data_IF_919921097419
#
_entry.id   IF_919921097419
#
_cell.length_a   1.000
_cell.length_b   1.000
_cell.length_c   1.000
_cell.angle_alpha   90.00
_cell.angle_beta   90.00
_cell.angle_gamma   90.00
#
_symmetry.space_group_name_H-M   'P 1'
#
loop_
_entity.id
_entity.type
_entity.pdbx_description
1 polymer ?
#
# COMPACT_ATOMS: atom_id res chain seq x y z
N UNK A 1 -45.36 13.62 5.16
CA UNK A 1 -44.86 11.65 5.57
C UNK A 1 -45.10 12.05 3.66
N UNK A 2 -43.98 11.48 3.30
CA UNK A 2 -43.43 10.70 2.10
C UNK A 2 -41.95 10.78 1.81
N UNK A 3 -41.31 9.79 2.31
CA UNK A 3 -40.13 9.38 2.51
C UNK A 3 -39.55 8.29 1.01
N UNK A 4 -38.81 9.49 0.12
CA UNK A 4 -38.07 9.09 -0.87
C UNK A 4 -36.76 8.73 -0.23
N UNK A 5 -37.06 7.09 -0.53
CA UNK A 5 -35.32 6.63 -0.60
C UNK A 5 -34.58 6.77 -2.09
N UNK A 6 -33.33 7.45 -2.09
CA UNK A 6 -32.53 7.43 -3.22
C UNK A 6 -31.70 6.47 -3.60
N UNK A 7 -32.17 5.49 -4.23
CA UNK A 7 -31.31 4.25 -4.88
C UNK A 7 -30.12 4.84 -4.87
N UNK A 8 -28.96 4.39 -4.58
CA UNK A 8 -27.16 4.28 -4.13
C UNK A 8 -26.83 3.90 -5.73
N UNK A 9 -25.76 4.47 -6.49
CA UNK A 9 -24.83 4.08 -7.62
C UNK A 9 -24.97 3.05 -8.43
N UNK A 10 -24.75 3.17 -9.67
CA UNK A 10 -24.37 2.48 -10.98
C UNK A 10 -22.63 2.57 -11.19
N UNK A 11 -22.47 1.73 -9.96
CA UNK A 11 -20.62 0.92 -10.52
C UNK A 11 -20.73 -0.56 -10.35
N UNK A 12 -21.25 -0.92 -11.54
CA UNK A 12 -21.58 -2.16 -11.38
C UNK A 12 -19.82 -2.72 -11.52
N UNK A 13 -19.23 -2.89 -10.64
CA UNK A 13 -17.95 -3.57 -10.20
C UNK A 13 -18.65 -5.18 -10.60
N UNK A 14 -17.55 -5.81 -11.46
CA UNK A 14 -17.49 -7.08 -11.03
C UNK A 14 -17.49 -8.13 -9.29
N UNK A 15 -18.81 -8.31 -9.49
CA UNK A 15 -18.81 -9.18 -7.84
C UNK A 15 -18.11 -10.37 -8.01
N UNK A 16 -17.15 -10.74 -8.89
CA UNK A 16 -16.52 -12.09 -8.86
C UNK A 16 -15.23 -11.52 -8.30
N UNK A 17 -14.66 -10.01 -8.65
CA UNK A 17 -13.49 -9.92 -7.66
C UNK A 17 -13.34 -9.05 -7.15
N UNK A 18 -14.40 -9.05 -5.60
CA UNK A 18 -14.79 -8.54 -4.49
C UNK A 18 -14.88 -9.51 -3.93
N UNK A 19 -15.66 -10.46 -4.76
CA UNK A 19 -15.47 -12.05 -3.88
C UNK A 19 -14.29 -13.15 -3.47
N UNK A 20 -13.48 -12.74 -4.37
CA UNK A 20 -12.04 -13.21 -4.66
C UNK A 20 -11.09 -12.43 -3.62
N UNK A 21 -10.83 -11.26 -3.41
CA UNK A 21 -10.87 -10.64 -2.39
C UNK A 21 -11.40 -10.74 -0.61
N UNK A 22 -12.17 -10.69 -1.05
CA UNK A 22 -13.06 -10.94 0.56
C UNK A 22 -12.73 -12.68 0.92
N UNK A 23 -12.73 -13.63 -0.17
CA UNK A 23 -12.47 -15.02 0.45
C UNK A 23 -10.81 -14.55 0.82
N UNK A 24 -9.93 -14.14 0.16
CA UNK A 24 -8.31 -13.76 0.69
C UNK A 24 -8.27 -13.36 1.86
N UNK A 25 -9.20 -12.04 2.10
CA UNK A 25 -8.83 -11.76 3.46
C UNK A 25 -9.83 -12.05 4.60
N UNK A 26 -10.37 -13.18 3.98
CA UNK A 26 -11.31 -14.12 5.58
C UNK A 26 -10.48 -15.40 5.93
N UNK A 27 -9.33 -15.99 4.72
CA UNK A 27 -8.75 -16.49 5.26
C UNK A 27 -7.61 -15.93 6.13
N UNK A 28 -7.33 -14.68 6.10
CA UNK A 28 -5.99 -14.01 7.28
C UNK A 28 -6.64 -13.57 8.62
N UNK A 29 -7.98 -13.61 8.64
CA UNK A 29 -8.32 -12.80 9.95
C UNK A 29 -8.59 -14.58 11.04
N UNK A 30 -7.92 -15.26 11.24
CA UNK A 30 -8.33 -15.98 12.25
C UNK A 30 -8.31 -15.06 13.37
N UNK A 31 -9.20 -14.80 15.01
CA UNK A 31 -8.58 -14.35 16.00
C UNK A 31 -7.35 -14.99 16.93
N UNK A 32 -6.37 -14.24 16.80
CA UNK A 32 -5.19 -14.63 18.08
C UNK A 32 -5.67 -12.87 19.10
N UNK A 33 -6.70 -13.17 19.82
CA UNK A 33 -6.75 -11.83 20.85
C UNK A 33 -6.30 -12.58 22.02
N UNK A 34 -5.42 -10.96 22.57
CA UNK A 34 -5.00 -11.24 24.07
C UNK A 34 -3.66 -11.27 24.28
N UNK A 35 -2.20 -10.49 24.17
CA UNK A 35 -1.59 -10.20 25.71
C UNK A 35 -0.79 -8.74 25.18
N UNK A 36 -1.37 -7.74 25.44
CA UNK A 36 -1.11 -6.82 26.60
C UNK A 36 0.48 -5.95 26.52
N UNK A 37 0.40 -5.18 26.89
CA UNK A 37 1.80 -4.37 27.42
C UNK A 37 3.11 -4.78 28.28
N UNK A 38 3.66 -4.95 27.58
CA UNK A 38 5.33 -4.57 28.36
C UNK A 38 6.04 -3.83 27.50
N UNK A 39 6.52 -2.71 28.48
CA UNK A 39 8.15 -1.67 28.46
C UNK A 39 9.20 -2.55 27.73
N UNK A 40 10.08 -1.54 27.36
CA UNK A 40 11.05 -1.87 26.63
C UNK A 40 12.08 -2.29 28.07
N UNK A 41 13.12 -2.82 27.65
CA UNK A 41 14.52 -2.69 28.69
C UNK A 41 15.47 -2.13 27.76
N UNK A 42 15.65 -0.88 28.40
CA UNK A 42 17.32 -0.14 28.35
C UNK A 42 18.32 -1.21 28.15
N UNK A 43 19.17 -0.55 27.47
CA UNK A 43 20.56 -1.59 27.30
C UNK A 43 21.26 -1.59 28.13
N UNK A 44 22.41 -2.59 28.90
CA UNK A 44 23.16 -2.51 29.47
C UNK A 44 24.81 -2.30 28.79
N UNK A 45 25.29 -1.21 29.37
CA UNK A 45 26.80 -0.77 29.09
C UNK A 45 28.00 -2.10 29.10
N UNK A 46 28.77 -1.90 27.74
CA UNK A 46 29.64 -2.40 28.01
C UNK A 46 30.81 -2.65 29.10
N UNK A 47 30.78 -3.63 29.37
CA UNK A 47 31.97 -3.73 30.44
C UNK A 47 33.00 -4.11 29.87
N UNK A 48 34.13 -4.07 29.45
CA UNK A 48 35.67 -4.67 28.80
C UNK A 48 36.02 -5.31 30.40
N UNK A 49 36.48 -6.81 29.94
CA UNK A 49 37.18 -7.71 30.61
C UNK A 49 38.11 -8.61 30.25
N UNK A 50 39.47 -8.04 30.09
CA UNK A 50 40.72 -8.66 29.93
C UNK A 50 40.63 -10.29 30.29
N UNK A 51 41.30 -10.92 29.12
CA UNK A 51 41.85 -12.18 29.29
C UNK A 51 43.14 -12.20 30.16
N UNK A 52 43.71 -13.33 30.30
CA UNK A 52 45.06 -13.58 31.19
C UNK A 52 45.58 -14.39 30.07
N UNK A 53 46.72 -13.75 29.45
CA UNK A 53 48.11 -14.45 29.19
C UNK A 53 48.15 -15.93 29.64
N UNK A 54 48.66 -17.04 29.44
CA UNK A 54 49.48 -17.87 30.11
C UNK A 54 50.28 -18.56 28.47
N UNK A 55 51.56 -18.58 28.53
CA UNK A 55 52.52 -19.36 27.31
C UNK A 55 52.74 -20.19 28.54
N UNK A 56 53.27 -21.27 28.17
CA UNK A 56 54.74 -22.09 28.57
C UNK A 56 55.54 -22.40 27.07
N UNK A 57 57.26 -21.79 27.44
CA UNK A 57 57.87 -21.70 26.66
C UNK A 57 58.48 -23.51 26.38
N UNK A 58 59.28 -24.23 25.17
CA UNK A 58 60.39 -24.94 25.62
C UNK A 58 61.02 -24.73 23.66
N UNK A 59 61.89 -24.61 23.74
CA UNK A 59 62.67 -24.80 22.91
C UNK A 59 63.54 -26.29 23.21
N UNK A 60 64.07 -27.03 22.00
CA UNK A 60 64.57 -26.85 20.65
C UNK A 60 64.80 -28.14 19.93
N UNK A 61 65.42 -28.88 19.21
CA UNK A 61 65.20 -29.30 17.68
C UNK A 61 65.19 -30.82 17.49
N UNK A 62 65.08 -31.38 16.71
CA UNK A 62 65.28 -32.40 15.58
C UNK A 62 65.22 -32.72 14.34
N UNK A 63 66.17 -32.15 13.66
CA UNK A 63 67.04 -33.21 13.00
C UNK A 63 65.92 -33.46 11.42
N UNK A 64 66.71 -32.46 10.21
CA UNK A 64 66.61 -33.02 9.32
C UNK A 64 67.42 -34.50 8.48
N UNK A 65 66.22 -35.28 8.25
CA UNK A 65 66.59 -36.57 7.77
C UNK A 65 65.92 -36.62 5.89
N UNK A 66 66.81 -36.99 5.17
CA UNK A 66 67.66 -36.90 4.07
C UNK A 66 66.06 -37.34 3.25
N UNK A 67 66.33 -36.88 1.89
CA UNK A 67 65.32 -36.71 0.70
C UNK A 67 65.60 -38.21 -0.27
N UNK A 68 64.55 -38.96 -0.39
CA UNK A 68 64.65 -39.92 -1.52
C UNK A 68 63.50 -39.47 -2.65
N UNK A 69 63.21 -40.11 -3.58
CA UNK A 69 61.98 -39.23 -4.45
C UNK A 69 61.30 -40.83 -5.01
N UNK A 70 59.94 -40.39 -4.59
CA UNK A 70 59.17 -41.56 -5.43
C UNK A 70 57.38 -41.22 -4.70
N UNK A 71 56.70 -39.92 -5.00
CA UNK A 71 55.54 -40.28 -5.89
C UNK A 71 55.24 -38.56 -6.42
N UNK A 72 54.62 -38.83 -7.75
CA UNK A 72 54.12 -38.14 -8.72
C UNK A 72 52.92 -36.95 -7.89
N UNK A 73 52.61 -36.08 -7.92
CA UNK A 73 51.19 -35.54 -7.13
C UNK A 73 50.51 -36.12 -8.06
N UNK A 74 49.18 -37.14 -7.30
CA UNK A 74 47.77 -37.48 -7.78
C UNK A 74 47.50 -36.01 -7.80
N UNK A 75 46.99 -35.54 -9.25
CA UNK A 75 45.81 -34.43 -9.31
C UNK A 75 44.60 -34.99 -8.38
N UNK A 76 44.26 -35.02 -7.22
CA UNK A 76 43.42 -35.19 -6.43
C UNK A 76 42.37 -34.30 -7.21
N UNK A 77 41.46 -34.53 -8.38
CA UNK A 77 40.23 -34.09 -8.87
C UNK A 77 39.36 -34.14 -7.79
N UNK A 78 38.72 -32.96 -7.35
CA UNK A 78 37.35 -33.22 -6.48
C UNK A 78 36.67 -34.25 -6.78
N UNK A 79 37.17 -34.75 -5.80
CA UNK A 79 36.06 -36.02 -5.73
C UNK A 79 34.27 -35.67 -5.30
N UNK A 80 33.66 -35.19 -6.73
CA UNK A 80 32.60 -34.65 -6.19
C UNK A 80 31.38 -36.07 -5.74
N UNK A 81 31.82 -37.55 -5.10
CA UNK A 81 31.04 -38.38 -4.92
C UNK A 81 30.52 -38.13 -3.61
N UNK A 82 30.98 -37.39 -2.78
CA UNK A 82 30.37 -37.48 -1.44
C UNK A 82 28.83 -37.30 -2.17
N UNK A 83 27.79 -38.06 -1.71
CA UNK A 83 26.49 -38.03 -2.17
C UNK A 83 25.48 -37.85 -1.26
N UNK A 84 26.07 -35.99 -1.49
CA UNK A 84 23.88 -35.45 -1.11
C UNK A 84 24.76 -33.72 -2.10
N UNK A 85 24.83 -33.85 -3.16
CA UNK A 85 24.80 -32.64 -3.72
C UNK A 85 23.26 -31.99 -4.00
N UNK A 86 22.69 -31.55 -2.63
CA UNK A 86 22.01 -30.94 -2.58
C UNK A 86 21.29 -30.26 -3.63
N UNK A 87 20.78 -29.66 -4.39
CA UNK A 87 20.59 -28.86 -5.48
C UNK A 87 20.12 -27.51 -5.03
N UNK A 88 20.86 -26.71 -4.87
CA UNK A 88 20.82 -25.66 -3.99
C UNK A 88 20.14 -24.52 -5.54
N UNK A 89 19.88 -24.99 -6.11
CA UNK A 89 18.77 -24.29 -7.33
C UNK A 89 17.55 -23.98 -6.02
N UNK A 90 16.87 -22.63 -6.20
CA UNK A 90 15.57 -22.08 -5.91
C UNK A 90 14.66 -23.40 -5.85
N UNK A 91 14.74 -24.11 -6.54
CA UNK A 91 13.42 -25.45 -6.92
C UNK A 91 13.78 -26.43 -5.97
N UNK A 92 15.08 -26.57 -5.46
CA UNK A 92 15.83 -27.97 -4.88
C UNK A 92 15.31 -27.21 -3.55
N UNK A 93 15.75 -26.15 -3.30
CA UNK A 93 15.71 -25.57 -1.87
C UNK A 93 14.10 -25.44 -1.79
N UNK A 94 13.43 -25.16 -2.56
CA UNK A 94 12.22 -24.81 -2.25
C UNK A 94 11.28 -26.31 -2.00
N UNK A 95 11.47 -27.56 -2.73
CA UNK A 95 10.72 -29.25 -2.67
C UNK A 95 11.62 -29.55 -1.24
N UNK A 96 12.23 -29.00 -0.36
CA UNK A 96 13.55 -29.32 0.64
C UNK A 96 12.51 -28.75 2.26
N UNK A 97 12.20 -27.77 1.94
CA UNK A 97 11.30 -26.41 2.58
C UNK A 97 10.36 -27.36 3.37
N UNK A 98 10.82 -27.24 4.79
CA UNK A 98 9.25 -27.14 5.35
C UNK A 98 7.87 -26.70 5.21
N UNK A 99 6.87 -27.60 5.40
CA UNK A 99 5.51 -27.20 4.92
C UNK A 99 5.26 -25.82 5.61
N UNK A 100 5.63 -25.08 6.49
CA UNK A 100 5.34 -23.75 7.29
C UNK A 100 6.07 -22.63 5.99
N UNK A 101 7.51 -23.20 6.21
CA UNK A 101 8.32 -22.43 5.31
C UNK A 101 7.57 -22.12 3.60
N UNK A 102 7.51 -23.17 3.12
CA UNK A 102 6.31 -23.34 1.82
C UNK A 102 5.26 -22.48 1.70
N UNK A 103 4.58 -22.27 2.84
CA UNK A 103 3.30 -21.34 3.03
C UNK A 103 3.85 -20.04 3.08
N UNK A 104 4.69 -19.78 3.56
CA UNK A 104 5.38 -18.27 3.49
C UNK A 104 5.89 -17.60 2.65
N UNK A 105 6.64 -19.08 1.56
CA UNK A 105 6.88 -18.44 0.35
C UNK A 105 6.05 -17.98 -0.64
N UNK A 106 5.34 -19.14 -0.25
CA UNK A 106 4.03 -19.20 -1.56
C UNK A 106 3.19 -17.88 -1.20
N UNK A 107 2.71 -17.51 -0.24
CA UNK A 107 1.89 -16.33 0.43
C UNK A 107 3.01 -15.15 0.11
N UNK A 108 4.30 -14.86 0.25
CA UNK A 108 4.68 -13.61 -0.42
C UNK A 108 4.59 -13.67 -2.07
N UNK A 109 4.86 -14.78 -2.41
CA UNK A 109 4.86 -14.82 -4.12
C UNK A 109 3.40 -14.41 -4.50
N UNK A 110 2.21 -14.59 -3.99
CA UNK A 110 1.08 -13.77 -4.02
C UNK A 110 1.24 -12.45 -3.29
N UNK A 111 1.62 -12.29 -2.55
CA UNK A 111 1.27 -10.91 -1.97
C UNK A 111 2.65 -10.15 -3.25
N UNK A 112 3.36 -10.39 -4.40
CA UNK A 112 4.15 -9.83 -4.73
C UNK A 112 3.28 -9.72 -5.89
N UNK A 113 2.64 -10.67 -6.58
CA UNK A 113 1.52 -10.78 -8.02
C UNK A 113 0.47 -9.70 -7.38
N UNK A 114 -0.23 -9.10 -5.97
CA UNK A 114 -1.32 -8.54 -5.96
C UNK A 114 -0.41 -7.52 -5.64
N UNK A 115 0.62 -7.48 -5.22
CA UNK A 115 1.21 -5.69 -5.65
C UNK A 115 1.69 -5.18 -7.47
N UNK A 116 1.86 -6.24 -8.17
CA UNK A 116 1.92 -5.54 -9.57
C UNK A 116 0.39 -5.63 -10.16
N UNK A 117 -0.17 -6.34 -9.87
CA UNK A 117 -1.70 -6.38 -10.14
C UNK A 117 -2.33 -5.13 -9.70
N UNK A 118 -2.68 -4.45 -8.54
CA UNK A 118 -2.87 -2.89 -8.46
C UNK A 118 -2.13 -2.14 -8.93
N UNK A 119 -0.59 -2.18 -9.47
CA UNK A 119 -0.14 -1.38 -9.74
C UNK A 119 -0.57 -1.22 -11.56
N UNK A 120 -0.68 -2.03 -12.13
CA UNK A 120 -1.28 -2.00 -13.30
C UNK A 120 -2.70 -1.14 -13.60
N UNK A 121 -3.47 -1.64 -12.49
CA UNK A 121 -4.84 -1.62 -12.51
C UNK A 121 -5.23 -0.22 -12.14
N UNK A 122 -4.18 0.21 -10.51
CA UNK A 122 -4.77 1.89 -10.11
C UNK A 122 -3.85 2.71 -11.35
N UNK A 123 -2.46 2.40 -11.71
CA UNK A 123 -2.00 2.88 -12.62
C UNK A 123 -3.03 3.60 -13.88
N UNK A 124 -3.15 2.55 -14.72
CA UNK A 124 -4.48 3.33 -15.79
C UNK A 124 -5.63 4.03 -15.00
N UNK A 125 -6.04 3.36 -13.79
CA UNK A 125 -7.09 4.37 -13.30
C UNK A 125 -6.91 5.58 -13.24
N UNK A 126 -6.04 6.03 -12.22
CA UNK A 126 -5.50 7.34 -11.88
C UNK A 126 -4.57 8.32 -13.07
N UNK A 127 -4.03 7.87 -13.87
CA UNK A 127 -3.87 8.19 -15.30
C UNK A 127 -5.14 8.48 -16.12
N UNK A 128 -5.88 8.19 -16.16
CA UNK A 128 -7.35 8.13 -16.82
C UNK A 128 -8.13 9.72 -16.41
N UNK A 129 -8.02 9.60 -14.74
CA UNK A 129 -8.62 10.22 -14.26
C UNK A 129 -8.13 11.61 -14.45
N UNK A 130 -6.86 11.60 -14.59
CA UNK A 130 -5.98 13.09 -14.04
C UNK A 130 -6.00 13.54 -15.49
N UNK A 131 -6.22 12.58 -16.91
CA UNK A 131 -6.05 13.44 -17.94
C UNK A 131 -7.29 14.01 -18.30
N UNK A 132 -8.84 13.07 -17.81
CA UNK A 132 -10.06 13.64 -18.16
C UNK A 132 -9.89 14.91 -17.17
N UNK A 133 -9.59 14.97 -15.89
CA UNK A 133 -10.23 15.90 -14.83
C UNK A 133 -9.10 17.33 -15.58
N UNK A 134 -8.08 16.75 -15.99
CA UNK A 134 -7.49 18.20 -16.66
C UNK A 134 -8.62 19.18 -17.63
N UNK A 135 -8.71 18.06 -18.42
CA UNK A 135 -9.84 18.74 -19.68
C UNK A 135 -10.72 19.14 -19.06
N UNK A 136 -11.42 18.94 -18.04
CA UNK A 136 -12.71 19.52 -17.14
C UNK A 136 -12.37 20.37 -16.68
N UNK A 137 -11.24 20.83 -16.16
CA UNK A 137 -10.92 21.86 -15.50
C UNK A 137 -10.66 23.17 -16.22
N UNK A 138 -10.23 22.64 -17.71
CA UNK A 138 -9.87 23.76 -18.81
C UNK A 138 -11.24 24.09 -19.42
N UNK A 139 -11.93 23.07 -19.43
CA UNK A 139 -13.62 23.92 -19.76
C UNK A 139 -14.04 24.60 -18.74
N UNK A 140 -14.04 24.61 -17.50
CA UNK A 140 -14.09 25.12 -16.32
C UNK A 140 -14.17 26.63 -15.87
N UNK A 141 -12.73 26.80 -16.24
CA UNK A 141 -11.73 28.14 -16.00
C UNK A 141 -12.49 29.23 -17.37
N UNK A 142 -13.06 28.64 -18.73
CA UNK A 142 -13.25 29.34 -19.78
C UNK A 142 -15.02 30.08 -19.78
N UNK A 143 -15.60 29.05 -18.59
CA UNK A 143 -17.25 29.61 -18.41
C UNK A 143 -16.98 30.68 -17.65
N UNK A 144 -17.94 31.98 -18.23
CA UNK A 144 -18.20 32.81 -17.00
C UNK A 144 -19.34 33.06 -16.43
N UNK A 145 -19.73 31.95 -16.18
CA UNK A 145 -21.18 31.83 -15.45
C UNK A 145 -21.78 30.47 -14.89
N UNK A 146 -22.09 29.68 -13.86
CA UNK A 146 -22.27 28.60 -13.72
C UNK A 146 -23.04 28.09 -14.65
N UNK A 147 -24.19 28.77 -15.31
CA UNK A 147 -25.27 28.55 -16.51
C UNK A 147 -24.53 27.28 -17.72
N UNK A 148 -23.54 28.55 -18.06
CA UNK A 148 -22.56 28.09 -19.44
C UNK A 148 -21.51 26.80 -18.53
N UNK A 149 -21.29 26.99 -17.42
CA UNK A 149 -20.34 25.74 -17.44
C UNK A 149 -21.42 24.40 -17.03
N UNK A 150 -22.65 24.23 -16.64
CA UNK A 150 -23.07 23.39 -16.56
C UNK A 150 -23.71 22.99 -18.09
N UNK A 151 -23.78 23.45 -18.72
CA UNK A 151 -23.59 23.16 -20.51
C UNK A 151 -22.49 22.42 -21.16
N UNK A 152 -21.37 23.02 -20.56
CA UNK A 152 -20.22 22.19 -20.72
C UNK A 152 -19.41 21.13 -20.48
N UNK A 153 -20.27 21.12 -19.07
CA UNK A 153 -20.50 19.85 -17.93
C UNK A 153 -21.40 18.73 -18.33
N UNK A 154 -21.84 18.85 -19.55
CA UNK A 154 -23.36 18.04 -20.01
C UNK A 154 -22.57 16.31 -19.88
N UNK A 155 -21.37 16.07 -19.74
CA UNK A 155 -21.53 14.53 -19.72
C UNK A 155 -21.95 13.77 -18.16
N UNK A 156 -22.67 13.23 -18.33
CA UNK A 156 -23.03 12.53 -16.99
C UNK A 156 -21.63 11.45 -16.39
N UNK A 157 -21.75 11.79 -15.18
CA UNK A 157 -20.44 11.23 -14.54
C UNK A 157 -18.82 11.89 -14.53
N UNK A 158 -18.61 12.61 -14.99
CA UNK A 158 -17.69 13.98 -14.92
C UNK A 158 -17.72 14.29 -13.59
N UNK A 159 -16.72 14.53 -13.52
CA UNK A 159 -15.94 15.32 -12.18
C UNK A 159 -16.92 16.93 -12.31
N UNK A 160 -16.55 17.58 -13.33
CA UNK A 160 -17.33 18.59 -13.46
C UNK A 160 -18.77 18.72 -13.43
N UNK A 161 -19.25 17.83 -14.27
CA UNK A 161 -20.84 17.49 -13.77
C UNK A 161 -21.46 17.14 -12.51
N UNK A 162 -20.62 16.62 -11.46
CA UNK A 162 -20.91 16.45 -10.62
C UNK A 162 -20.76 17.79 -9.40
N UNK A 163 -19.90 18.53 -9.50
CA UNK A 163 -19.59 19.37 -8.94
C UNK A 163 -20.90 20.73 -9.18
N UNK A 164 -20.76 21.00 -10.90
CA UNK A 164 -21.75 21.78 -11.09
C UNK A 164 -23.34 21.81 -10.86
N UNK A 165 -23.55 20.33 -10.87
CA UNK A 165 -25.32 19.95 -10.64
C UNK A 165 -25.29 20.02 -8.98
N UNK A 166 -24.43 19.62 -8.37
CA UNK A 166 -24.15 19.59 -6.39
C UNK A 166 -24.60 21.15 -6.34
N UNK A 167 -23.75 22.37 -7.05
CA UNK A 167 -24.00 23.52 -6.68
C UNK A 167 -25.34 24.26 -7.45
N UNK A 168 -25.69 23.78 -8.60
CA UNK A 168 -27.05 24.28 -9.29
C UNK A 168 -28.32 23.60 -7.94
N UNK A 169 -28.06 22.48 -7.52
CA UNK A 169 -29.33 21.83 -6.78
C UNK A 169 -29.21 22.73 -5.73
N UNK A 170 -28.22 23.28 -4.75
CA UNK A 170 -28.40 23.98 -3.78
C UNK A 170 -28.69 25.40 -3.95
N UNK A 171 -28.44 25.52 -5.44
CA UNK A 171 -29.38 27.30 -5.44
C UNK A 171 -30.39 27.47 -5.70
N UNK A 172 -30.85 25.99 -6.73
CA UNK A 172 -32.53 25.48 -6.66
C UNK A 172 -32.82 25.68 -5.05
N UNK A 173 -32.56 24.94 -4.20
CA UNK A 173 -32.92 24.24 -2.88
C UNK A 173 -33.28 26.07 -2.08
N UNK A 174 -32.40 26.87 -2.30
CA UNK A 174 -32.40 27.77 -2.00
C UNK A 174 -33.13 29.26 -2.55
N UNK A 175 -33.51 28.92 -3.32
CA UNK A 175 -34.07 29.77 -4.39
C UNK A 175 -35.00 30.87 -3.59
N UNK A 176 -35.49 30.69 -2.27
CA UNK A 176 -36.07 31.45 -1.43
C UNK A 176 -35.45 32.33 -0.32
N UNK A 177 -34.20 31.68 -0.48
CA UNK A 177 -33.25 32.18 0.69
C UNK A 177 -32.87 33.89 0.51
N UNK A 178 -33.30 34.56 1.17
CA UNK A 178 -32.50 36.19 0.75
C UNK A 178 -31.02 36.07 1.33
N UNK A 179 -30.19 35.41 2.06
CA UNK A 179 -28.71 35.60 2.02
C UNK A 179 -27.92 34.31 1.38
N UNK A 180 -27.44 35.59 0.65
CA UNK A 180 -26.66 34.99 -0.76
C UNK A 180 -25.51 34.60 0.25
N UNK A 181 -24.73 34.92 1.46
CA UNK A 181 -23.93 34.34 1.97
C UNK A 181 -24.02 32.76 2.35
N UNK A 182 -25.22 32.62 3.31
CA UNK A 182 -25.57 31.13 3.79
C UNK A 182 -25.96 30.49 2.87
N UNK A 183 -26.12 31.00 1.28
CA UNK A 183 -26.15 29.73 0.01
C UNK A 183 -24.65 29.75 -0.25
N UNK A 184 -23.50 30.62 -0.20
CA UNK A 184 -22.19 30.22 -0.68
C UNK A 184 -21.57 29.13 0.32
N UNK A 185 -22.04 29.28 1.76
CA UNK A 185 -21.26 28.36 2.64
C UNK A 185 -21.57 27.21 2.12
N UNK A 186 -23.18 26.68 2.19
CA UNK A 186 -23.55 25.55 1.71
C UNK A 186 -23.31 25.07 0.85
N UNK A 187 -23.23 25.59 -0.08
CA UNK A 187 -22.22 25.26 -1.60
C UNK A 187 -20.83 24.90 -1.44
N UNK A 188 -20.49 25.71 -0.79
CA UNK A 188 -18.80 25.39 -0.42
C UNK A 188 -18.40 24.51 0.36
N UNK A 189 -19.26 23.90 1.24
CA UNK A 189 -19.47 22.80 2.37
C UNK A 189 -19.37 21.31 1.85
N UNK A 190 -20.73 21.24 0.76
CA UNK A 190 -21.28 20.39 -0.47
C UNK A 190 -19.92 19.95 -1.26
N UNK A 191 -19.64 21.24 -1.72
CA UNK A 191 -18.32 20.66 -2.64
C UNK A 191 -16.83 19.99 -2.33
N UNK A 192 -16.44 20.66 -0.88
CA UNK A 192 -15.52 20.27 0.07
C UNK A 192 -16.08 18.72 0.42
N UNK A 193 -16.96 18.13 1.00
CA UNK A 193 -17.42 17.07 0.92
C UNK A 193 -17.30 16.07 -0.08
N UNK A 194 -17.73 16.60 -1.43
CA UNK A 194 -17.62 15.79 -2.73
C UNK A 194 -15.99 15.68 -3.70
N UNK A 195 -14.95 16.42 -3.28
CA UNK A 195 -13.74 16.66 -3.24
C UNK A 195 -13.20 15.85 -2.14
N UNK A 196 -13.61 15.50 -0.92
CA UNK A 196 -12.82 14.75 0.14
C UNK A 196 -13.31 13.06 -0.16
N UNK A 197 -14.76 12.99 -0.97
CA UNK A 197 -15.14 11.85 -1.16
C UNK A 197 -14.62 11.02 -2.66
N UNK A 198 -14.33 11.70 -3.58
CA UNK A 198 -13.62 12.04 -4.64
C UNK A 198 -11.69 11.82 -4.29
N UNK A 199 -11.03 12.37 -3.02
CA UNK A 199 -9.78 11.49 -2.58
C UNK A 199 -9.65 10.27 -1.92
N UNK A 200 -10.81 10.16 -1.11
CA UNK A 200 -11.33 8.59 -0.57
C UNK A 200 -11.45 7.35 -1.48
N UNK A 201 -12.40 7.77 -2.23
CA UNK A 201 -12.60 6.69 -3.45
C UNK A 201 -11.19 6.22 -4.35
N UNK A 202 -10.71 7.55 -4.32
CA UNK A 202 -8.67 6.61 -5.22
C UNK A 202 -8.10 5.91 -4.33
N UNK A 203 -7.96 6.78 -3.40
CA UNK A 203 -7.24 5.74 -2.42
C UNK A 203 -7.83 4.53 -2.46
N UNK A 204 -8.87 4.11 -2.18
CA UNK A 204 -9.37 2.72 -2.28
C UNK A 204 -8.90 1.56 -2.87
N UNK A 205 -8.42 0.97 -1.87
CA UNK A 205 -7.73 -0.30 -3.02
C UNK A 205 -5.97 -0.43 -3.01
N UNK A 206 -5.61 1.18 -2.59
CA UNK A 206 -4.01 1.22 -2.34
C UNK A 206 -3.57 1.15 -0.82
N UNK A 207 -4.31 0.88 0.24
CA UNK A 207 -3.81 0.35 1.79
C UNK A 207 -3.38 -1.29 1.73
N UNK A 208 -4.04 -2.36 0.79
CA UNK A 208 -2.84 -3.51 0.60
C UNK A 208 -1.57 -3.42 0.63
N UNK A 209 -1.13 -2.14 -0.52
CA UNK A 209 0.18 -2.22 -0.61
C UNK A 209 0.81 -1.30 0.49
N UNK A 210 -0.11 -1.03 1.03
CA UNK A 210 0.73 -0.64 3.02
C UNK A 210 0.79 -1.27 3.11
N UNK A 211 -0.35 -2.55 3.62
CA UNK A 211 -0.07 -3.76 4.67
C UNK A 211 0.76 -4.37 4.10
N UNK A 212 1.27 -5.14 2.96
CA UNK A 212 2.61 -6.10 2.47
C UNK A 212 3.58 -5.45 2.24
N UNK A 213 3.66 -4.29 2.04
CA UNK A 213 4.56 -3.36 2.58
C UNK A 213 5.53 -3.47 4.06
N UNK A 214 4.34 -3.45 4.62
CA UNK A 214 4.66 -3.17 6.10
C UNK A 214 4.68 -4.65 6.88
N UNK A 215 4.11 -5.21 6.14
CA UNK A 215 3.87 -7.05 7.44
C UNK A 215 5.24 -7.62 6.23
N UNK A 216 5.75 -7.94 5.05
CA UNK A 216 5.79 -8.81 4.34
C UNK A 216 7.57 -9.46 4.85
N UNK A 217 8.21 -8.24 5.11
CA UNK A 217 9.27 -8.77 5.91
C UNK A 217 9.36 -9.37 7.05
N UNK A 218 8.03 -8.80 7.67
CA UNK A 218 7.80 -9.73 9.23
C UNK A 218 7.52 -11.31 8.95
N UNK A 219 6.73 -11.40 7.93
CA UNK A 219 6.40 -13.10 7.52
C UNK A 219 7.58 -13.59 6.67
N UNK A 220 8.58 -13.28 6.23
CA UNK A 220 9.71 -13.47 5.73
C UNK A 220 10.39 -13.99 7.02
N UNK A 221 10.58 -13.11 8.01
CA UNK A 221 11.60 -13.40 9.27
C UNK A 221 10.87 -14.45 9.97
N UNK A 222 9.35 -14.06 10.11
CA UNK A 222 9.09 -15.72 10.90
C UNK A 222 9.57 -16.83 10.09
N UNK A 223 9.35 -17.05 8.87
CA UNK A 223 10.06 -18.00 7.81
C UNK A 223 11.54 -18.36 8.04
N UNK A 224 12.15 -17.18 7.94
CA UNK A 224 13.66 -17.77 8.59
C UNK A 224 14.06 -18.16 9.80
N UNK A 225 13.37 -17.65 11.21
CA UNK A 225 13.43 -18.19 12.68
C UNK A 225 12.44 -19.54 12.54
N UNK A 226 11.58 -20.24 12.20
CA UNK A 226 11.16 -21.31 11.89
C UNK A 226 12.06 -22.67 10.94
N UNK A 227 12.43 -21.76 10.12
CA UNK A 227 13.25 -22.77 9.12
C UNK A 227 14.85 -23.23 10.38
N UNK A 228 15.69 -21.64 10.44
CA UNK A 228 16.66 -22.54 11.57
C UNK A 228 16.06 -23.15 13.04
N UNK A 229 14.92 -23.15 13.47
CA UNK A 229 14.42 -23.82 14.75
C UNK A 229 14.15 -25.18 14.33
N UNK A 230 13.50 -25.44 12.92
CA UNK A 230 13.58 -26.76 12.52
C UNK A 230 14.78 -27.51 12.24
N UNK A 231 15.82 -26.69 11.49
CA UNK A 231 17.62 -27.42 11.69
C UNK A 231 17.88 -27.85 13.50
N UNK A 232 18.06 -26.90 13.83
CA UNK A 232 18.33 -26.92 15.40
C UNK A 232 18.09 -28.26 15.79
N UNK A 233 16.49 -28.44 15.74
CA UNK A 233 15.92 -29.54 16.47
C UNK A 233 16.34 -30.76 15.23
N UNK A 234 16.71 -31.02 13.69
CA UNK A 234 17.51 -31.99 13.37
C UNK A 234 18.66 -32.51 14.31
N UNK A 235 19.35 -31.21 14.14
CA UNK A 235 20.66 -31.74 15.18
C UNK A 235 20.49 -32.50 16.34
N UNK A 236 19.93 -31.99 17.09
CA UNK A 236 19.21 -32.32 18.26
C UNK A 236 18.88 -34.27 18.68
N UNK A 237 17.90 -34.42 17.45
CA UNK A 237 17.47 -35.54 16.91
C UNK A 237 18.86 -36.87 16.67
N UNK A 238 19.34 -35.95 14.93
CA UNK A 238 20.89 -36.83 14.96
C UNK A 238 21.85 -36.98 15.64
N UNK A 239 21.91 -36.16 16.68
CA UNK A 239 23.08 -36.36 17.47
C UNK A 239 24.29 -36.01 17.01
N UNK A 240 24.13 -35.37 15.95
CA UNK A 240 25.38 -35.30 14.85
C UNK A 240 25.37 -33.23 14.96
N UNK A 241 26.71 -33.41 14.52
CA UNK A 241 27.07 -31.88 14.26
C UNK A 241 27.74 -32.04 13.01
N UNK A 242 27.45 -32.58 12.44
CA UNK A 242 27.74 -32.70 11.00
C UNK A 242 26.83 -31.38 10.28
N UNK A 243 27.59 -30.02 9.75
CA UNK A 243 26.75 -28.93 9.27
C UNK A 243 26.43 -29.09 7.76
N UNK A 244 26.69 -30.37 6.73
CA UNK A 244 26.11 -30.57 5.96
C UNK A 244 24.72 -31.24 6.08
N UNK A 245 24.26 -31.48 6.80
CA UNK A 245 22.75 -31.88 7.23
C UNK A 245 21.83 -30.79 7.32
N UNK A 246 22.47 -29.73 7.89
CA UNK A 246 21.23 -28.46 8.06
C UNK A 246 21.89 -27.50 7.69
N UNK A 247 22.60 -27.11 6.52
CA UNK A 247 23.07 -26.24 5.30
C UNK A 247 21.78 -25.80 5.20
N UNK A 248 21.39 -26.68 4.23
CA UNK A 248 20.17 -26.86 3.32
C UNK A 248 18.81 -25.92 4.06
N UNK A 249 18.76 -26.53 5.56
CA UNK A 249 17.68 -25.53 5.50
C UNK A 249 17.94 -24.48 6.30
N UNK A 250 18.73 -24.18 6.43
CA UNK A 250 19.23 -22.45 6.65
C UNK A 250 19.63 -21.77 5.63
N UNK A 251 19.62 -22.73 4.62
CA UNK A 251 19.79 -21.64 3.61
C UNK A 251 18.41 -21.34 2.77
N UNK A 252 17.52 -22.20 3.07
CA UNK A 252 15.71 -22.33 2.68
C UNK A 252 15.19 -20.95 3.60
N UNK A 253 15.94 -21.18 5.07
CA UNK A 253 15.43 -20.12 5.68
C UNK A 253 15.62 -18.49 5.42
N UNK A 254 16.67 -18.30 5.07
CA UNK A 254 17.01 -16.85 4.67
C UNK A 254 16.56 -16.61 3.05
N UNK A 255 16.35 -17.47 2.13
CA UNK A 255 15.35 -17.51 0.88
C UNK A 255 14.00 -16.78 1.21
N UNK A 256 13.68 -17.65 2.95
CA UNK A 256 12.43 -16.72 2.87
C UNK A 256 12.25 -15.47 3.38
N UNK A 257 12.89 -14.82 3.91
CA UNK A 257 13.15 -13.81 4.35
C UNK A 257 13.89 -12.76 2.63
N UNK A 258 14.30 -13.41 2.10
CA UNK A 258 14.62 -12.48 0.41
C UNK A 258 13.67 -12.07 0.22
N UNK A 259 12.50 -13.40 -0.12
CA UNK A 259 11.16 -12.95 -0.80
C UNK A 259 10.36 -12.41 -0.17
N UNK A 260 11.24 -12.26 1.63
CA UNK A 260 10.00 -11.29 2.12
C UNK A 260 10.08 -9.65 1.65
N UNK A 261 11.56 -9.62 1.43
CA UNK A 261 12.29 -8.02 1.29
C UNK A 261 11.94 -7.75 -0.44
N UNK A 262 11.23 -8.90 -1.38
CA UNK A 262 11.27 -8.37 -2.67
C UNK A 262 9.70 -8.54 -3.07
N UNK A 263 9.14 -8.86 -2.15
CA UNK A 263 7.49 -8.31 -1.83
C UNK A 263 7.79 -7.15 -1.43
N UNK A 264 7.88 -6.92 -0.32
CA UNK A 264 7.80 -5.61 0.51
C UNK A 264 8.18 -4.07 -0.29
N UNK A 265 9.41 -4.29 -1.20
CA UNK A 265 10.11 -3.33 -1.47
C UNK A 265 9.33 -2.19 -2.73
N UNK A 266 8.67 -3.26 -3.47
CA UNK A 266 8.00 -3.21 -4.97
C UNK A 266 6.77 -2.47 -4.23
N UNK A 267 6.05 -3.00 -2.87
CA UNK A 267 4.77 -2.67 -2.75
C UNK A 267 4.75 -1.28 -2.03
N UNK A 268 6.06 -0.89 -1.31
CA UNK A 268 6.06 0.32 -0.38
C UNK A 268 6.56 1.67 -1.39
N UNK A 269 6.95 1.30 -2.54
CA UNK A 269 7.33 1.95 -3.86
C UNK A 269 6.40 2.57 -4.16
N UNK A 270 5.33 1.57 -4.78
CA UNK A 270 4.60 1.67 -5.47
C UNK A 270 3.41 2.62 -4.74
N UNK A 271 2.81 2.25 -3.12
CA UNK A 271 2.66 2.87 -2.54
C UNK A 271 2.53 4.53 -2.28
N UNK A 272 3.69 4.48 -1.96
CA UNK A 272 4.32 5.74 -2.29
C UNK A 272 3.93 6.97 -3.22
N UNK A 273 4.31 6.02 -4.88
CA UNK A 273 3.96 7.32 -5.83
C UNK A 273 2.30 7.25 -6.07
N UNK A 274 1.95 6.16 -5.70
CA UNK A 274 0.44 6.49 -5.43
C UNK A 274 -0.31 7.42 -4.59
N UNK A 275 0.17 7.29 -3.36
CA UNK A 275 0.07 8.23 -2.18
C UNK A 275 -0.05 9.93 -2.94
N UNK A 276 1.54 10.08 -3.18
CA UNK A 276 1.59 11.38 -3.82
C UNK A 276 0.94 11.84 -4.81
N UNK A 277 0.77 10.98 -6.15
CA UNK A 277 -0.56 11.29 -7.28
C UNK A 277 -1.60 11.42 -6.63
N UNK A 278 -2.29 10.69 -5.72
CA UNK A 278 -3.51 11.06 -5.35
C UNK A 278 -3.89 12.12 -4.64
N UNK A 279 -2.81 12.37 -3.78
CA UNK A 279 -2.67 14.02 -3.15
C UNK A 279 -3.26 14.93 -4.18
N UNK A 280 -1.74 14.76 -5.10
CA UNK A 280 -2.23 15.55 -6.36
C UNK A 280 -3.17 15.71 -7.56
N UNK A 281 -3.79 14.77 -7.75
CA UNK A 281 -5.51 14.35 -7.99
C UNK A 281 -6.61 14.84 -6.84
N UNK A 282 -6.77 15.06 -5.93
CA UNK A 282 -7.05 15.58 -4.78
C UNK A 282 -6.97 16.80 -5.09
N UNK A 283 -6.00 17.88 -5.18
CA UNK A 283 -5.54 19.03 -5.59
C UNK A 283 -5.89 19.75 -6.38
N UNK A 284 -5.93 18.90 -7.57
CA UNK A 284 -6.62 19.55 -8.97
C UNK A 284 -8.06 19.46 -8.49
N UNK A 285 -8.34 18.53 -8.49
CA UNK A 285 -10.10 18.22 -7.55
C UNK A 285 -10.65 19.39 -6.83
N UNK A 286 -9.99 19.93 -6.31
CA UNK A 286 -10.29 21.19 -5.28
C UNK A 286 -10.17 22.38 -5.91
N UNK A 287 -8.94 22.16 -7.08
CA UNK A 287 -9.28 23.52 -8.08
C UNK A 287 -10.33 24.01 -8.92
N UNK A 288 -11.14 22.55 -8.86
CA UNK A 288 -11.88 22.71 -10.03
C UNK A 288 -13.55 23.28 -9.20
N UNK A 289 -13.82 22.67 -7.95
CA UNK A 289 -14.30 23.05 -7.03
C UNK A 289 -14.60 24.37 -6.87
N UNK A 290 -13.15 25.50 -6.48
CA UNK A 290 -12.85 26.41 -6.23
C UNK A 290 -13.70 27.16 -7.48
N UNK A 291 -13.27 27.00 -8.49
CA UNK A 291 -13.74 27.52 -9.97
C UNK A 291 -15.26 27.66 -10.03
N UNK A 292 -16.16 26.22 -9.81
CA UNK A 292 -17.20 26.43 -9.51
C UNK A 292 -18.02 27.31 -8.22
N UNK A 293 -17.72 27.44 -7.05
CA UNK A 293 -17.49 28.20 -6.10
C UNK A 293 -17.15 29.95 -6.73
N UNK A 294 -16.13 29.88 -7.13
CA UNK A 294 -16.18 31.16 -8.03
C UNK A 294 -17.04 31.75 -8.63
N UNK A 295 -17.82 31.12 -9.63
CA UNK A 295 -19.20 31.03 -10.83
C UNK A 295 -20.40 31.01 -9.95
N UNK A 296 -20.53 30.93 -8.55
CA UNK A 296 -22.12 30.81 -8.04
C UNK A 296 -21.83 32.00 -6.96
N UNK A 297 -20.54 32.24 -6.97
CA UNK A 297 -20.17 33.47 -5.64
C UNK A 297 -20.78 34.92 -6.79
N UNK A 298 -19.96 34.75 -8.33
CA UNK A 298 -20.40 35.61 -9.00
C UNK A 298 -21.79 35.90 -9.44
N UNK A 299 -22.21 34.60 -9.80
CA UNK A 299 -23.97 34.77 -10.05
C UNK A 299 -24.68 35.16 -9.04
N UNK A 300 -24.81 34.94 -7.34
CA UNK A 300 -25.18 35.51 -6.49
C UNK A 300 -24.57 37.16 -6.53
N UNK A 301 -23.51 37.79 -6.33
CA UNK A 301 -23.79 39.34 -6.78
C UNK A 301 -24.47 39.55 -7.97
N UNK A 302 -24.00 39.38 -8.94
CA UNK A 302 -25.13 40.15 -9.67
C UNK A 302 -26.98 39.48 -10.13
N UNK A 303 -26.85 39.02 -9.22
CA UNK A 303 -28.58 38.94 -8.77
C UNK A 303 -29.51 40.07 -8.31
N UNK A 304 -30.03 40.86 -8.91
CA UNK A 304 -30.36 42.19 -8.62
C UNK A 304 -31.24 41.85 -7.12
N UNK A 305 -30.99 42.63 -6.04
CA UNK A 305 -31.63 42.56 -4.80
C UNK A 305 -33.08 42.72 -5.17
N UNK A 306 -34.13 41.37 -4.87
CA UNK A 306 -35.48 41.72 -5.21
C UNK A 306 -36.10 42.81 -4.34
N UNK A 307 -36.19 43.87 -4.49
CA UNK A 307 -36.71 45.29 -4.53
C UNK A 307 -37.94 45.08 -3.57
N UNK A 308 -37.66 45.31 -1.95
CA UNK A 308 -39.10 44.98 -1.32
C UNK A 308 -39.81 45.65 -1.82
N UNK A 309 -41.01 45.55 -2.45
CA UNK A 309 -42.12 46.49 -2.83
C UNK A 309 -43.14 46.45 -1.34
N UNK A 310 -42.36 47.25 -1.18
CA UNK A 310 -43.47 47.42 0.49
C UNK A 310 -44.35 48.03 -0.74
N UNK A 311 -45.81 47.53 -0.19
CA UNK A 311 -47.13 48.44 -0.90
C UNK A 311 -47.12 49.53 0.05
N UNK A 312 -46.95 50.57 -0.65
CA UNK A 312 -46.98 51.82 -0.11
C UNK A 312 -48.56 52.27 0.12
N UNK A 313 -49.20 52.11 1.98
CA UNK A 313 -50.22 52.16 2.19
C UNK A 313 -50.37 53.99 1.82
N UNK A 314 -51.06 54.02 1.13
CA UNK A 314 -51.83 55.84 0.96
C UNK A 314 -52.66 55.65 2.78
N UNK A 315 -51.89 56.27 3.46
CA UNK A 315 -53.26 56.87 4.63
C UNK A 315 -54.45 57.82 3.87
N UNK A 316 -55.12 57.32 3.06
CA UNK A 316 -56.50 58.23 2.66
C UNK A 316 -57.04 58.18 4.45
N UNK A 317 -57.18 59.82 4.43
CA UNK A 317 -57.46 60.78 5.99
C UNK A 317 -59.13 60.69 5.83
#
# INVERSE_FOLDING_TARGET
MTRNQFPASPTTRPRAWSAIAALLLSLMLAPTAALADAQAPAAPAATEQHAPAAAPAATDPVQAVDASPADAPEVLEPDNSLGMAHDLSPWGMYQNADIIVKIVMIGLAIASIITWTIWIAKGFELMGAKRRLRGEIAALKKAATLKEASATAAKEGTLANLLVHDALEEMRLSVNSREKEGIKERVSFRLERLVAACGRNMSSGTGVLATIGSTAPFVGLFGTVWGIMNSFIGIAKTQTTNLAVVAPGIAEALLATALGLVAAIPAVVIYNVFARSIAGYKAQVSDASAQVLLLVSRDLDHQPERSSSQPHMVKVG
#
